data_IF_920574342502
#
_entry.id   IF_920574342502
#
_cell.length_a   1.000
_cell.length_b   1.000
_cell.length_c   1.000
_cell.angle_alpha   90.00
_cell.angle_beta   90.00
_cell.angle_gamma   90.00
#
_symmetry.space_group_name_H-M   'P 1'
#
loop_
_entity.id
_entity.type
_entity.pdbx_description
1 polymer ?
#
# COMPACT_ATOMS: atom_id res chain seq x y z
N UNK A 1 15.92 21.51 -5.03
CA UNK A 1 16.40 20.49 -6.25
C UNK A 1 16.57 19.08 -5.42
N UNK A 2 17.45 18.95 -4.47
CA UNK A 2 17.82 17.42 -3.90
C UNK A 2 16.43 16.41 -3.55
N UNK A 3 15.59 17.19 -2.77
CA UNK A 3 14.34 16.02 -2.32
C UNK A 3 13.36 15.39 -4.01
N UNK A 4 13.66 16.12 -4.94
CA UNK A 4 13.30 15.51 -6.07
C UNK A 4 13.76 14.02 -6.18
N UNK A 5 15.06 14.00 -5.85
CA UNK A 5 15.59 12.40 -6.08
C UNK A 5 15.30 11.31 -5.12
N UNK A 6 14.17 11.87 -3.94
CA UNK A 6 13.39 10.63 -3.18
C UNK A 6 12.27 10.05 -4.19
N UNK A 7 12.14 11.60 -5.20
CA UNK A 7 11.14 10.66 -6.55
C UNK A 7 12.31 9.64 -7.53
N UNK A 8 11.22 8.65 -7.79
CA UNK A 8 12.02 7.44 -8.64
C UNK A 8 11.71 8.23 -10.34
N UNK A 9 13.11 7.72 -10.80
CA UNK A 9 13.04 8.45 -12.02
C UNK A 9 12.17 7.95 -13.33
N UNK A 10 12.09 6.85 -13.45
CA UNK A 10 10.79 6.56 -13.64
C UNK A 10 9.35 6.92 -13.78
N UNK A 11 8.77 7.19 -12.58
CA UNK A 11 7.71 8.11 -12.41
C UNK A 11 7.31 8.96 -13.76
N UNK A 12 6.32 9.17 -14.05
CA UNK A 12 5.50 10.13 -14.50
C UNK A 12 5.49 11.81 -13.37
N UNK A 13 5.62 11.50 -12.24
CA UNK A 13 5.50 12.52 -10.94
C UNK A 13 7.44 13.15 -10.86
N UNK A 14 8.08 12.42 -11.32
CA UNK A 14 9.35 13.35 -11.30
C UNK A 14 9.49 14.47 -12.44
N UNK A 15 8.53 14.36 -13.23
CA UNK A 15 8.61 15.42 -13.90
C UNK A 15 7.64 16.65 -14.15
N UNK A 16 6.63 16.83 -13.19
CA UNK A 16 5.70 17.54 -12.41
C UNK A 16 5.22 16.99 -10.94
N UNK A 17 6.24 16.89 -9.92
CA UNK A 17 5.53 16.59 -8.91
C UNK A 17 4.18 17.22 -8.41
N UNK A 18 3.54 16.63 -8.01
CA UNK A 18 2.31 17.25 -7.09
C UNK A 18 2.81 18.27 -5.62
N UNK A 19 1.95 19.16 -5.03
CA UNK A 19 2.10 19.69 -3.78
C UNK A 19 2.46 19.04 -2.78
N UNK A 20 1.32 17.35 -2.89
CA UNK A 20 1.81 16.23 -2.11
C UNK A 20 3.22 15.43 -1.73
N UNK A 21 3.65 15.25 -3.49
CA UNK A 21 4.65 14.17 -3.32
C UNK A 21 5.72 15.59 -3.23
N UNK A 22 6.01 16.42 -3.39
CA UNK A 22 7.09 17.60 -2.87
C UNK A 22 6.97 17.66 -1.17
N UNK A 23 5.58 17.68 -0.74
CA UNK A 23 5.92 17.75 0.75
C UNK A 23 6.40 16.31 0.94
N UNK A 24 6.20 15.49 0.77
CA UNK A 24 6.39 13.75 1.04
C UNK A 24 7.77 13.54 0.76
N UNK A 25 8.78 14.19 -0.57
CA UNK A 25 10.00 14.13 -1.13
C UNK A 25 10.73 15.06 0.14
N UNK A 26 10.24 16.28 0.15
CA UNK A 26 11.07 17.12 0.97
C UNK A 26 11.15 16.42 2.91
N UNK A 27 9.88 15.71 3.36
CA UNK A 27 9.59 14.70 4.43
C UNK A 27 10.83 14.50 4.58
N UNK A 28 11.00 13.44 3.88
CA UNK A 28 12.03 12.15 3.16
C UNK A 28 13.62 12.69 3.03
N UNK A 29 13.54 13.74 2.68
CA UNK A 29 14.79 14.46 2.98
C UNK A 29 15.13 14.85 4.00
N UNK A 30 14.63 15.22 4.64
CA UNK A 30 14.74 15.92 5.92
C UNK A 30 15.52 15.01 6.96
N UNK A 31 14.10 13.74 6.81
CA UNK A 31 14.81 12.54 7.58
C UNK A 31 16.37 12.09 7.34
N UNK A 32 16.33 11.83 5.95
CA UNK A 32 17.76 11.34 5.90
C UNK A 32 18.74 12.14 6.71
N UNK A 33 18.50 13.97 6.67
CA UNK A 33 19.62 14.67 6.84
C UNK A 33 20.18 15.16 8.32
N UNK A 34 18.36 14.84 9.15
CA UNK A 34 18.19 15.11 10.10
C UNK A 34 18.90 13.87 10.87
N UNK A 35 18.60 12.51 10.92
CA UNK A 35 18.74 11.38 11.59
C UNK A 35 19.56 10.47 11.17
N UNK A 36 21.25 9.96 11.84
CA UNK A 36 22.30 10.06 11.42
C UNK A 36 22.22 8.76 11.23
N UNK A 37 21.31 7.91 11.79
CA UNK A 37 20.93 5.81 12.06
C UNK A 37 20.21 6.07 10.52
N UNK A 38 19.16 6.95 10.34
CA UNK A 38 17.87 6.52 9.37
C UNK A 38 19.16 6.82 8.03
N UNK A 39 20.18 7.85 7.75
CA UNK A 39 20.58 8.34 6.59
C UNK A 39 21.30 6.98 5.50
N UNK A 40 21.87 6.01 6.09
CA UNK A 40 22.38 4.85 5.00
C UNK A 40 20.96 4.03 4.26
N UNK A 41 19.87 3.85 5.21
CA UNK A 41 19.14 3.59 4.77
C UNK A 41 18.40 4.20 3.57
N UNK A 42 17.46 5.05 4.13
CA UNK A 42 16.63 6.22 3.39
C UNK A 42 17.23 6.56 2.30
N UNK A 43 18.80 6.81 1.74
CA UNK A 43 19.60 7.54 0.59
C UNK A 43 19.13 6.74 -0.27
N UNK A 44 18.80 5.74 -0.90
CA UNK A 44 18.68 4.36 -1.69
C UNK A 44 17.76 4.45 -1.78
N UNK A 45 16.06 4.52 -0.83
CA UNK A 45 15.29 4.97 -0.83
C UNK A 45 14.41 5.52 -2.13
N UNK A 46 13.69 5.24 -2.72
CA UNK A 46 12.69 6.65 -3.92
C UNK A 46 11.09 6.07 -3.88
N UNK A 47 10.14 6.82 -4.35
CA UNK A 47 9.19 6.29 -4.11
C UNK A 47 8.46 6.86 -5.25
N UNK A 48 7.75 6.39 -5.96
CA UNK A 48 7.06 6.84 -7.63
C UNK A 48 5.85 7.65 -7.54
N UNK A 49 4.99 7.53 -6.55
CA UNK A 49 4.39 8.36 -6.53
C UNK A 49 3.25 8.72 -5.20
N UNK A 50 2.66 9.69 -4.65
CA UNK A 50 2.03 9.70 -3.64
C UNK A 50 0.23 9.93 -4.18
N UNK A 51 -0.65 9.02 -3.33
CA UNK A 51 -2.14 9.80 -3.35
C UNK A 51 -2.96 10.03 -1.90
N UNK A 52 -3.52 11.31 -1.84
CA UNK A 52 -4.28 10.86 -0.57
C UNK A 52 -5.39 10.44 -0.99
N UNK A 53 -6.52 10.21 0.26
CA UNK A 53 -7.73 8.84 0.10
C UNK A 53 -8.46 9.28 1.48
N UNK A 54 -9.41 10.10 1.43
CA UNK A 54 -10.33 10.28 2.37
C UNK A 54 -10.71 8.98 3.31
N UNK A 55 -10.62 8.73 4.10
CA UNK A 55 -11.13 7.51 4.61
C UNK A 55 -12.51 7.44 5.78
N UNK A 56 -13.36 8.58 5.78
CA UNK A 56 -14.84 8.59 6.38
C UNK A 56 -14.15 9.87 7.71
N UNK A 57 -15.33 10.07 8.60
CA UNK A 57 -15.01 10.85 9.41
C UNK A 57 -14.03 12.02 9.73
N UNK A 58 -13.70 12.70 8.09
CA UNK A 58 -12.87 13.98 8.05
C UNK A 58 -11.82 13.40 8.22
N UNK A 59 -11.35 12.15 8.52
CA UNK A 59 -9.65 11.34 8.37
C UNK A 59 -9.66 11.39 6.87
N UNK A 60 -8.38 11.79 7.10
CA UNK A 60 -7.30 11.38 5.62
C UNK A 60 -6.37 10.10 5.54
N UNK A 61 -5.89 9.37 4.39
CA UNK A 61 -4.73 8.59 4.10
C UNK A 61 -3.91 8.60 3.14
N UNK A 62 -2.61 9.12 3.57
CA UNK A 62 -1.89 8.80 2.44
C UNK A 62 -1.48 7.70 2.04
N UNK A 63 -1.42 7.71 0.61
CA UNK A 63 -0.82 6.37 -0.28
C UNK A 63 0.11 6.73 -0.91
N UNK A 64 1.62 6.15 -0.61
CA UNK A 64 2.82 6.26 -0.71
C UNK A 64 2.97 5.02 -1.57
N UNK A 65 3.29 5.21 -2.89
CA UNK A 65 3.50 4.43 -3.35
C UNK A 65 5.12 3.81 -4.06
N UNK A 66 5.49 2.98 -3.79
CA UNK A 66 6.81 2.30 -3.47
C UNK A 66 7.64 1.63 -5.08
N UNK A 67 8.42 1.58 -5.86
CA UNK A 67 8.87 0.60 -6.45
C UNK A 67 8.90 -0.67 -6.12
N UNK A 68 8.54 -1.86 -6.57
CA UNK A 68 8.45 -2.87 -6.16
C UNK A 68 10.36 -3.58 -5.48
N UNK A 69 11.18 -3.39 -6.06
CA UNK A 69 12.30 -3.64 -5.72
C UNK A 69 13.21 -3.18 -4.38
N UNK A 70 12.07 -1.68 -4.28
CA UNK A 70 12.56 -1.04 -2.59
C UNK A 70 11.61 -1.29 -1.75
N UNK A 71 10.78 -2.04 -2.17
CA UNK A 71 9.83 -2.57 -0.83
C UNK A 71 10.05 -3.25 0.11
N UNK A 72 10.70 -4.20 0.04
CA UNK A 72 11.32 -4.84 1.30
C UNK A 72 12.94 -4.18 2.24
N UNK A 73 13.20 -2.94 1.52
CA UNK A 73 13.84 -2.22 2.14
C UNK A 73 13.14 -1.24 3.00
N UNK A 74 12.48 -0.62 2.36
CA UNK A 74 11.40 0.25 3.27
C UNK A 74 10.45 -0.19 4.21
N UNK A 75 10.27 -2.07 3.83
CA UNK A 75 9.54 -2.82 5.52
C UNK A 75 10.54 -2.81 6.39
N UNK A 76 11.97 -2.98 6.36
CA UNK A 76 13.02 -2.85 7.23
C UNK A 76 12.81 -1.77 8.19
N UNK A 77 12.73 -0.37 7.84
CA UNK A 77 12.36 0.89 8.13
C UNK A 77 11.38 1.73 8.64
N UNK A 78 10.12 0.39 7.74
CA UNK A 78 8.63 1.41 7.85
C UNK A 78 7.98 1.77 8.89
N UNK A 79 8.17 1.08 10.17
CA UNK A 79 7.29 1.19 11.85
C UNK A 79 7.90 2.52 12.43
N UNK A 80 9.42 2.91 12.30
CA UNK A 80 10.04 3.92 12.31
C UNK A 80 9.99 5.14 11.38
N UNK A 81 9.79 5.06 10.15
CA UNK A 81 9.30 5.65 8.80
C UNK A 81 7.46 6.44 8.91
N UNK A 82 6.65 5.65 9.17
CA UNK A 82 5.29 5.71 9.51
C UNK A 82 5.43 6.61 10.65
N UNK A 83 5.64 6.55 11.99
CA UNK A 83 5.83 7.61 13.00
C UNK A 83 6.59 8.66 12.74
N UNK A 84 7.29 8.57 11.85
CA UNK A 84 7.99 10.19 11.73
C UNK A 84 7.55 11.04 10.62
N UNK A 85 6.88 10.52 9.49
CA UNK A 85 5.30 10.98 8.43
C UNK A 85 4.70 11.36 9.55
N UNK A 86 4.22 10.16 10.07
CA UNK A 86 2.65 10.98 10.54
C UNK A 86 3.00 11.86 11.72
N UNK A 87 4.02 12.26 12.20
CA UNK A 87 4.13 13.61 13.13
C UNK A 87 4.60 15.07 12.12
N UNK A 88 4.57 14.56 10.80
CA UNK A 88 4.23 15.78 10.16
C UNK A 88 3.65 15.95 9.20
N UNK A 89 2.20 14.90 8.87
CA UNK A 89 1.18 14.86 8.21
C UNK A 89 0.32 14.57 9.59
N UNK A 90 0.24 15.55 10.31
CA UNK A 90 -0.89 15.28 11.97
C UNK A 90 -2.22 14.99 10.92
N UNK A 91 -3.07 14.18 11.72
CA UNK A 91 -4.30 13.56 11.28
C UNK A 91 -4.44 13.05 9.68
N UNK A 92 -3.10 12.29 9.74
CA UNK A 92 -3.24 11.50 8.25
C UNK A 92 -2.31 9.97 8.41
N UNK A 93 -3.16 8.70 8.26
CA UNK A 93 -2.56 7.79 8.21
C UNK A 93 -1.63 7.53 6.82
N UNK A 94 -0.56 7.11 6.75
CA UNK A 94 0.64 7.19 6.20
C UNK A 94 0.79 5.62 5.90
N UNK A 95 0.49 4.96 4.57
CA UNK A 95 0.36 3.76 4.43
C UNK A 95 1.43 3.74 2.81
N UNK A 96 2.63 2.38 3.04
CA UNK A 96 3.24 2.44 1.76
C UNK A 96 2.46 1.09 1.25
N UNK A 97 2.21 1.07 -0.03
CA UNK A 97 2.03 -0.08 -1.56
C UNK A 97 3.24 -0.19 -2.45
N UNK A 98 3.33 -1.03 -2.55
CA UNK A 98 4.25 -1.44 -4.21
C UNK A 98 3.19 -1.13 -5.33
N UNK A 99 3.93 -0.45 -5.63
CA UNK A 99 3.48 0.26 -7.68
C UNK A 99 3.60 -1.23 -8.41
N UNK A 100 2.50 -2.14 -8.50
CA UNK A 100 2.05 -3.36 -9.07
C UNK A 100 1.37 -3.44 -10.27
N UNK A 101 1.83 -3.50 -11.30
CA UNK A 101 1.23 -3.63 -12.83
C UNK A 101 0.28 -4.62 -13.09
N UNK A 102 -0.78 -4.76 -13.05
CA UNK A 102 -1.97 -5.81 -13.68
C UNK A 102 -1.92 -6.24 -15.26
N UNK A 103 -1.53 -7.09 -15.82
CA UNK A 103 -1.27 -6.92 -17.11
C UNK A 103 -2.80 -7.58 -17.30
N UNK A 104 -3.60 -7.22 -18.97
CA UNK A 104 -4.52 -8.03 -19.43
C UNK A 104 -4.12 -9.41 -19.45
N UNK A 105 -5.16 -10.12 -19.43
CA UNK A 105 -5.26 -11.91 -19.59
C UNK A 105 -5.00 -12.16 -20.95
N UNK A 106 -4.01 -12.93 -21.68
CA UNK A 106 -4.00 -12.97 -22.82
C UNK A 106 -5.42 -14.03 -23.19
N UNK A 107 -6.29 -13.39 -24.55
CA UNK A 107 -7.54 -13.63 -25.35
C UNK A 107 -6.81 -14.64 -26.25
N UNK A 108 -7.58 -15.34 -26.76
CA UNK A 108 -7.09 -16.71 -28.13
C UNK A 108 -7.81 -16.38 -29.18
N UNK A 109 -8.67 -14.81 -28.60
CA UNK A 109 -10.06 -14.54 -30.30
C UNK A 109 -9.03 -13.48 -30.88
N UNK A 110 -9.35 -13.61 -32.01
CA UNK A 110 -8.16 -13.01 -33.45
C UNK A 110 -8.95 -11.33 -33.37
N UNK A 111 -9.95 -11.03 -32.39
CA UNK A 111 -11.07 -9.35 -31.98
C UNK A 111 -9.89 -9.35 -30.80
N UNK A 112 -8.98 -10.03 -30.01
CA UNK A 112 -8.32 -8.98 -28.74
C UNK A 112 -7.47 -8.15 -29.55
N UNK A 113 -7.75 -7.13 -28.63
CA UNK A 113 -7.19 -5.60 -29.00
C UNK A 113 -6.01 -5.91 -27.75
N UNK A 114 -5.78 -7.09 -27.56
CA UNK A 114 -4.22 -7.51 -27.00
C UNK A 114 -2.96 -8.16 -28.01
N UNK A 115 -2.46 -7.83 -27.97
CA UNK A 115 -0.81 -8.50 -29.15
C UNK A 115 0.13 -8.35 -28.59
N UNK A 116 -0.07 -9.08 -27.17
CA UNK A 116 1.52 -9.44 -25.86
C UNK A 116 0.73 -11.07 -26.56
N UNK A 117 1.87 -11.52 -27.49
CA UNK A 117 1.98 -12.83 -27.60
C UNK A 117 2.86 -13.67 -26.55
N UNK A 118 3.32 -13.27 -25.07
CA UNK A 118 4.42 -13.35 -24.59
C UNK A 118 3.09 -14.36 -23.06
N UNK A 119 3.28 -15.32 -22.41
CA UNK A 119 2.90 -15.73 -21.48
C UNK A 119 2.73 -14.64 -20.43
N UNK A 120 1.84 -14.71 -19.82
CA UNK A 120 1.59 -13.62 -18.72
C UNK A 120 2.43 -13.77 -17.62
N UNK A 121 3.19 -13.35 -16.22
CA UNK A 121 3.42 -13.80 -15.03
C UNK A 121 2.57 -13.78 -14.39
N UNK A 122 2.53 -14.57 -13.56
CA UNK A 122 1.78 -14.83 -12.09
C UNK A 122 1.63 -13.97 -11.14
N UNK A 123 3.21 -13.14 -10.79
CA UNK A 123 3.02 -12.24 -10.40
C UNK A 123 2.30 -11.00 -10.34
N UNK A 124 1.96 -10.61 -11.87
CA UNK A 124 0.88 -9.45 -12.92
C UNK A 124 -0.30 -10.22 -13.06
N UNK A 125 -0.56 -11.30 -12.31
CA UNK A 125 -2.00 -11.39 -12.35
C UNK A 125 -2.97 -10.75 -11.46
N UNK A 126 -4.26 -10.11 -11.53
CA UNK A 126 -5.64 -9.49 -10.97
C UNK A 126 -5.32 -10.13 -9.47
N UNK A 127 -5.67 -11.28 -9.62
CA UNK A 127 -5.68 -11.73 -8.05
C UNK A 127 -4.18 -11.58 -7.19
N UNK A 128 -3.44 -11.88 -7.81
CA UNK A 128 -1.94 -12.24 -6.97
C UNK A 128 -1.78 -10.78 -6.50
N UNK A 129 -1.34 -9.39 -7.50
CA UNK A 129 -1.82 -8.16 -7.25
C UNK A 129 -2.44 -7.69 -6.17
N UNK A 130 -3.96 -8.10 -6.39
CA UNK A 130 -5.12 -7.54 -5.12
C UNK A 130 -4.28 -8.52 -3.51
N UNK A 131 -3.99 -9.50 -3.65
CA UNK A 131 -3.19 -10.10 -2.32
C UNK A 131 -2.22 -9.81 -2.07
N UNK A 132 -1.17 -9.31 -2.98
CA UNK A 132 -0.05 -8.61 -2.50
C UNK A 132 -0.86 -6.91 -2.05
N UNK A 133 -1.16 -6.60 -2.23
CA UNK A 133 -1.99 -4.91 -1.97
C UNK A 133 -2.35 -5.52 -0.53
N UNK A 134 -2.79 -6.34 -0.62
CA UNK A 134 -3.78 -6.65 1.32
C UNK A 134 -2.30 -6.55 2.39
N UNK A 135 -1.18 -7.19 1.86
CA UNK A 135 -0.53 -8.07 2.57
C UNK A 135 0.79 -6.30 2.69
N UNK A 136 0.56 -5.52 1.79
CA UNK A 136 1.71 -4.32 2.14
C UNK A 136 0.55 -3.22 3.01
N UNK A 137 -0.51 -3.54 2.77
CA UNK A 137 -1.52 -2.51 3.29
C UNK A 137 -1.12 -2.66 5.14
N UNK A 138 -1.33 -3.85 5.42
CA UNK A 138 -1.46 -4.35 6.68
C UNK A 138 0.34 -4.86 7.56
N UNK A 139 1.01 -4.55 6.72
CA UNK A 139 2.55 -4.67 7.44
C UNK A 139 2.35 -3.59 8.61
N UNK A 140 2.80 -4.21 9.57
CA UNK A 140 4.08 -5.31 10.05
C UNK A 140 3.33 -6.83 10.19
N UNK A 141 1.64 -6.05 10.22
CA UNK A 141 0.69 -7.39 10.80
C UNK A 141 0.83 -8.36 9.72
N UNK A 142 0.96 -9.60 10.02
CA UNK A 142 0.96 -10.97 9.05
C UNK A 142 -0.48 -11.31 9.10
N UNK A 143 -1.08 -11.97 7.94
CA UNK A 143 -2.77 -11.97 7.11
C UNK A 143 -2.80 -13.45 7.85
N UNK A 144 -3.60 -14.12 8.86
CA UNK A 144 -4.09 -15.31 9.14
C UNK A 144 -4.90 -15.98 8.22
N UNK A 145 -5.76 -15.53 7.71
CA UNK A 145 -6.76 -15.69 7.19
C UNK A 145 -7.74 -15.12 6.59
N UNK A 146 -8.09 -15.27 5.39
CA UNK A 146 -9.01 -14.94 4.19
C UNK A 146 -10.08 -15.60 4.03
N UNK A 147 -11.54 -14.86 4.42
CA UNK A 147 -12.89 -15.95 3.84
C UNK A 147 -13.48 -14.77 2.89
N UNK A 148 -14.18 -14.87 1.96
CA UNK A 148 -15.15 -14.60 1.08
C UNK A 148 -16.41 -14.78 1.84
N UNK A 149 -16.86 -13.93 2.83
CA UNK A 149 -18.26 -13.94 2.40
C UNK A 149 -19.95 -13.16 1.35
N UNK A 150 -20.28 -14.11 0.80
CA UNK A 150 -21.08 -13.64 -0.43
C UNK A 150 -22.84 -13.57 0.31
N UNK A 151 -23.48 -12.40 0.55
CA UNK A 151 -24.55 -12.05 1.33
C UNK A 151 -25.43 -12.61 -0.35
N UNK A 152 -26.91 -12.77 0.55
CA UNK A 152 -28.31 -13.16 -0.46
C UNK A 152 -28.83 -12.47 -1.48
N UNK A 153 -27.83 -10.63 -1.46
CA UNK A 153 -27.74 -9.86 -2.83
C UNK A 153 -26.64 -10.05 -3.76
N UNK A 154 -25.94 -11.29 -3.48
CA UNK A 154 -24.61 -11.42 -4.80
C UNK A 154 -23.58 -10.87 -3.75
N UNK A 155 -23.52 -9.52 -3.37
CA UNK A 155 -22.57 -8.55 -3.00
C UNK A 155 -21.42 -9.74 -2.01
N UNK A 156 -20.18 -9.57 -2.53
CA UNK A 156 -19.07 -10.01 -2.06
C UNK A 156 -18.64 -8.98 -0.99
N UNK A 157 -17.88 -9.66 0.27
CA UNK A 157 -17.00 -8.83 1.28
C UNK A 157 -16.14 -10.28 1.51
N UNK A 158 -14.54 -9.56 1.41
CA UNK A 158 -13.87 -10.08 1.65
C UNK A 158 -13.40 -9.90 3.33
N UNK A 159 -13.49 -11.14 4.16
CA UNK A 159 -12.84 -10.86 5.58
C UNK A 159 -11.52 -11.08 5.33
N UNK A 160 -10.78 -10.23 6.29
CA UNK A 160 -9.38 -10.89 6.46
C UNK A 160 -9.15 -10.85 7.61
N UNK A 161 -8.42 -11.66 8.43
CA UNK A 161 -8.19 -12.03 9.92
C UNK A 161 -6.76 -11.56 9.80
N UNK A 162 -6.22 -10.96 10.82
CA UNK A 162 -4.91 -10.40 10.75
C UNK A 162 -4.52 -11.04 12.44
N UNK A 163 -3.05 -10.96 12.27
CA UNK A 163 -2.65 -12.01 14.01
C UNK A 163 -3.20 -10.96 15.59
N UNK A 164 -3.38 -11.24 16.64
CA UNK A 164 -4.29 -11.24 17.22
C UNK A 164 -2.81 -10.19 17.61
N UNK A 165 -1.52 -10.69 18.32
CA UNK A 165 -0.82 -10.08 18.62
C UNK A 165 -0.19 -8.63 18.56
N UNK A 166 -0.66 -8.30 17.22
CA UNK A 166 -0.23 -6.53 16.92
C UNK A 166 -1.76 -5.66 17.20
N UNK A 167 -2.88 -6.25 17.78
CA UNK A 167 -4.08 -5.76 17.96
C UNK A 167 -4.28 -4.25 18.38
N UNK A 168 -3.17 -4.19 19.72
CA UNK A 168 -3.10 -2.58 20.11
C UNK A 168 -2.80 -1.52 19.20
N UNK A 169 -1.57 -2.21 18.38
CA UNK A 169 -0.95 -1.13 17.39
C UNK A 169 -1.60 -0.98 16.23
N UNK A 170 -2.86 -1.66 15.81
CA UNK A 170 -3.03 -1.64 14.00
C UNK A 170 -4.70 -1.19 14.20
N UNK A 171 -5.62 -1.37 14.99
CA UNK A 171 -7.27 -1.58 15.49
C UNK A 171 -7.76 -0.03 14.71
N UNK A 172 -7.13 1.00 15.38
CA UNK A 172 -7.08 2.35 14.87
C UNK A 172 -6.64 2.65 13.72
N UNK A 173 -6.18 2.05 13.19
CA UNK A 173 -5.64 1.97 11.19
C UNK A 173 -6.86 0.69 10.36
N UNK A 174 -7.94 0.14 11.04
CA UNK A 174 -8.46 -0.86 10.17
C UNK A 174 -9.42 -0.31 9.12
N UNK A 175 -10.06 0.56 9.33
CA UNK A 175 -10.96 1.52 8.43
C UNK A 175 -10.42 2.48 7.41
N UNK A 176 -9.05 2.49 7.66
CA UNK A 176 -7.71 2.99 6.65
C UNK A 176 -7.46 1.86 5.56
N UNK A 177 -7.10 1.12 6.37
CA UNK A 177 -6.85 -0.59 5.42
C UNK A 177 -8.03 -0.64 4.91
N UNK A 178 -9.07 -0.44 4.79
CA UNK A 178 -10.54 -0.79 4.42
C UNK A 178 -10.79 -0.16 3.12
N UNK A 179 -10.69 1.21 3.28
CA UNK A 179 -11.32 2.03 2.01
C UNK A 179 -10.39 2.19 1.19
N UNK A 180 -8.79 2.10 1.68
CA UNK A 180 -7.62 2.50 0.62
C UNK A 180 -7.72 1.25 0.02
N UNK A 181 -7.62 0.07 0.25
CA UNK A 181 -8.05 -1.33 -0.57
C UNK A 181 -9.04 -1.18 -1.05
N UNK A 182 -10.12 -0.81 -1.11
CA UNK A 182 -11.55 -0.43 -1.51
C UNK A 182 -11.51 0.93 -2.60
N UNK A 183 -10.66 1.88 -2.07
CA UNK A 183 -10.15 2.78 -3.37
C UNK A 183 -9.24 2.59 -4.74
N UNK A 184 -8.21 1.72 -4.73
CA UNK A 184 -7.54 1.04 -5.19
C UNK A 184 -7.92 -0.18 -5.92
N UNK A 185 -9.07 -1.43 -5.74
CA UNK A 185 -9.00 -2.82 -5.75
C UNK A 185 -10.63 -2.29 -6.48
N UNK A 186 -11.39 -1.39 -5.89
CA UNK A 186 -13.14 -1.80 -5.96
C UNK A 186 -13.51 -2.56 -5.46
N UNK A 187 -12.91 -3.45 -4.56
CA UNK A 187 -13.38 -4.78 -3.42
C UNK A 187 -13.47 -3.82 -1.79
N UNK A 188 -14.56 -4.35 -1.34
CA UNK A 188 -14.85 -3.96 -0.02
C UNK A 188 -14.00 -5.34 0.69
N UNK A 189 -13.48 -4.61 1.78
CA UNK A 189 -12.79 -5.41 2.63
C UNK A 189 -13.43 -5.41 4.48
N UNK A 190 -13.58 -6.42 4.93
CA UNK A 190 -13.66 -5.90 6.78
C UNK A 190 -11.69 -6.58 7.18
N UNK A 191 -11.40 -6.09 7.82
CA UNK A 191 -10.47 -6.26 8.85
C UNK A 191 -11.15 -7.09 9.88
N UNK A 192 -10.56 -7.95 10.61
CA UNK A 192 -10.87 -8.43 11.98
C UNK A 192 -9.78 -9.25 12.37
N UNK A 193 -10.25 -9.31 13.74
CA UNK A 193 -9.08 -10.42 14.77
C UNK A 193 -9.54 -11.27 15.03
N UNK A 194 -8.95 -12.33 15.31
CA UNK A 194 -9.62 -13.61 15.97
C UNK A 194 -10.33 -13.50 17.07
N UNK A 195 -11.41 -13.66 17.35
CA UNK A 195 -11.95 -14.22 18.39
C UNK A 195 -11.50 -14.89 19.58
N UNK A 196 -10.46 -14.65 20.48
CA UNK A 196 -9.84 -15.81 21.63
C UNK A 196 -11.15 -17.02 21.79
N UNK A 197 -10.75 -17.87 21.25
CA UNK A 197 -12.17 -18.84 22.04
C UNK A 197 -13.37 -19.10 20.93
N UNK A 198 -12.92 -19.70 19.48
CA UNK A 198 -13.42 -20.88 18.86
C UNK A 198 -13.13 -21.99 18.98
N UNK A 199 -13.31 -22.48 20.35
CA UNK A 199 -13.42 -23.70 20.35
C UNK A 199 -14.62 -24.72 19.30
N UNK A 200 -14.19 -25.14 18.59
CA UNK A 200 -14.86 -26.33 18.09
C UNK A 200 -14.82 -28.00 19.10
#
# INVERSE_FOLDING_TARGET
MAAINKIAPNSPSRQNPSELETAIAGALFDLESNTQDLKATLRPLQFVSAREVEVGHGKKAIIVFVPVPLLANFHKIQQRLTRELEKKFSDRHVLFVAQRRILPRPKRSVNSRTTQTQKRPRSRTLTAVHDSILADLVYPVEIVGKRVRTKEDGSKTLKVILDEKERGGVDHRLDAYGEVYRRLTGRAVAFEFPQSGAEF
#
